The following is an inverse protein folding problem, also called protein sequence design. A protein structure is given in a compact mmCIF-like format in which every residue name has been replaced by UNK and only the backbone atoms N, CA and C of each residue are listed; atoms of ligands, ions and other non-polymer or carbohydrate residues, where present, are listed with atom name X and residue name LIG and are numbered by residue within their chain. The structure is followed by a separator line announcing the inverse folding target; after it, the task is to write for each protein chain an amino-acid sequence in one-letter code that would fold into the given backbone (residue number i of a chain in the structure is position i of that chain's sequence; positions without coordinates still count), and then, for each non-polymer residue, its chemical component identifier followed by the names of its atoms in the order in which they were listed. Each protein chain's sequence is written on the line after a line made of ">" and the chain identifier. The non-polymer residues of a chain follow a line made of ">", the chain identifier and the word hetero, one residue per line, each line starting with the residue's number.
data_IF_971597236759
#
_entry.id   IF_971597236759
#
_cell.length_a   1.000
_cell.length_b   1.000
_cell.length_c   1.000
_cell.angle_alpha   90.00
_cell.angle_beta   90.00
_cell.angle_gamma   90.00
#
_symmetry.space_group_name_H-M   'P 1'
#
loop_
_entity.id
_entity.type
_entity.pdbx_description
1 polymer ?
#
# COMPACT_ATOMS: atom_id res chain seq x y z
N UNK A 1 106.91 -12.84 33.79
CA UNK A 1 105.83 -13.92 32.89
C UNK A 1 104.46 -13.92 33.29
N UNK A 2 104.14 -14.35 34.77
CA UNK A 2 103.05 -14.80 34.84
C UNK A 2 102.19 -13.26 35.19
N UNK A 3 101.94 -12.26 35.65
CA UNK A 3 101.40 -11.46 35.46
C UNK A 3 100.77 -10.80 34.50
N UNK A 4 101.25 -11.49 33.12
CA UNK A 4 100.78 -10.83 31.81
C UNK A 4 99.43 -11.98 31.57
N UNK A 5 99.47 -13.52 32.15
CA UNK A 5 98.63 -14.23 31.75
C UNK A 5 97.29 -13.95 33.06
N UNK A 6 97.33 -13.12 34.18
CA UNK A 6 96.18 -12.89 34.46
C UNK A 6 95.43 -12.03 34.11
N UNK A 7 95.87 -10.83 33.83
CA UNK A 7 95.74 -9.46 32.97
C UNK A 7 94.54 -10.19 31.99
N UNK A 8 95.09 -11.25 30.96
CA UNK A 8 94.60 -11.92 29.42
C UNK A 8 92.89 -12.55 30.59
N UNK A 9 93.58 -13.24 31.68
CA UNK A 9 92.30 -13.93 32.02
C UNK A 9 90.91 -13.29 32.90
N UNK A 10 91.65 -11.88 33.79
CA UNK A 10 90.75 -10.80 34.00
C UNK A 10 90.19 -10.30 32.76
N UNK A 11 90.57 -10.01 31.45
CA UNK A 11 89.68 -9.00 30.24
C UNK A 11 89.04 -10.27 29.50
N UNK A 12 89.13 -11.55 29.54
CA UNK A 12 88.10 -12.46 29.23
C UNK A 12 87.07 -12.85 30.49
N UNK A 13 87.19 -12.69 31.41
CA UNK A 13 86.20 -12.83 32.08
C UNK A 13 85.23 -11.34 32.49
N UNK A 14 85.74 -10.36 31.77
CA UNK A 14 85.20 -9.18 31.96
C UNK A 14 84.15 -9.11 30.44
N UNK A 15 84.98 -9.52 29.38
CA UNK A 15 84.21 -9.96 28.12
C UNK A 15 83.26 -10.55 28.15
N UNK A 16 83.18 -12.23 29.08
CA UNK A 16 82.11 -12.74 29.19
C UNK A 16 80.79 -12.57 30.32
N UNK A 17 81.51 -11.48 31.26
CA UNK A 17 80.00 -10.48 31.91
C UNK A 17 79.84 -9.83 31.17
N UNK A 18 80.08 -9.02 30.48
CA UNK A 18 79.35 -8.33 29.15
C UNK A 18 78.92 -8.61 28.07
N UNK A 19 79.11 -9.94 27.36
CA UNK A 19 78.14 -10.71 26.82
C UNK A 19 77.07 -11.11 27.40
N UNK A 20 77.13 -11.55 28.71
CA UNK A 20 75.84 -11.92 29.58
C UNK A 20 75.04 -10.81 29.58
N UNK A 21 75.96 -9.80 29.86
CA UNK A 21 74.86 -8.56 30.27
C UNK A 21 73.51 -8.03 29.03
N UNK A 22 74.53 -7.85 27.82
CA UNK A 22 74.25 -7.39 26.59
C UNK A 22 72.57 -8.65 26.13
N UNK A 23 73.29 -10.10 26.79
CA UNK A 23 71.79 -10.91 26.42
C UNK A 23 71.26 -10.81 27.25
N UNK A 24 71.31 -10.52 28.39
CA UNK A 24 70.11 -10.27 29.64
C UNK A 24 69.39 -8.80 29.13
N UNK A 25 69.83 -7.75 28.43
CA UNK A 25 69.40 -6.69 27.83
C UNK A 25 68.34 -6.96 26.88
N UNK A 26 69.08 -7.77 25.65
CA UNK A 26 68.53 -8.15 24.46
C UNK A 26 67.06 -9.41 25.29
N UNK A 27 67.25 -9.62 25.97
CA UNK A 27 65.98 -10.76 26.44
C UNK A 27 64.82 -9.91 27.09
N UNK A 28 65.39 -9.17 28.03
CA UNK A 28 64.64 -8.35 28.74
C UNK A 28 64.18 -7.42 27.30
N UNK A 29 64.56 -6.74 26.74
CA UNK A 29 64.13 -5.86 25.44
C UNK A 29 63.10 -6.48 24.65
N UNK A 30 63.31 -7.87 24.47
CA UNK A 30 62.12 -8.64 23.45
C UNK A 30 61.28 -8.94 24.25
N UNK A 31 61.23 -9.18 25.59
CA UNK A 31 60.41 -9.80 26.77
C UNK A 31 58.80 -8.34 26.43
N UNK A 32 59.69 -7.18 26.79
CA UNK A 32 58.90 -5.52 26.80
C UNK A 32 58.32 -5.55 25.76
N UNK A 33 58.99 -5.78 24.43
CA UNK A 33 58.60 -5.15 23.00
C UNK A 33 57.80 -6.24 22.58
N UNK A 34 57.68 -7.59 23.33
CA UNK A 34 56.14 -8.56 23.39
C UNK A 34 55.34 -8.00 23.48
N UNK A 35 55.05 -7.63 25.02
CA UNK A 35 54.05 -7.45 25.99
C UNK A 35 53.44 -5.98 25.09
N UNK A 36 53.96 -5.14 24.52
CA UNK A 36 53.52 -4.14 23.26
C UNK A 36 52.58 -4.96 22.12
N UNK A 37 52.96 -5.73 21.68
CA UNK A 37 52.94 -6.40 20.60
C UNK A 37 51.32 -7.01 21.09
N UNK A 38 51.53 -7.63 22.04
CA UNK A 38 50.57 -8.91 22.64
C UNK A 38 49.31 -7.72 22.87
N UNK A 39 49.49 -6.48 23.73
CA UNK A 39 48.89 -5.49 23.55
C UNK A 39 47.72 -4.87 22.81
N UNK A 40 48.65 -4.57 21.51
CA UNK A 40 48.07 -4.00 20.65
C UNK A 40 47.17 -5.13 20.00
N UNK A 41 47.53 -6.67 20.14
CA UNK A 41 46.74 -7.79 18.52
C UNK A 41 45.71 -7.29 19.62
N UNK A 42 45.26 -7.68 21.04
CA UNK A 42 44.24 -7.64 22.19
C UNK A 42 43.72 -6.84 21.68
N UNK A 43 43.87 -5.28 21.72
CA UNK A 43 43.31 -4.49 21.21
C UNK A 43 42.61 -4.32 19.87
N UNK A 44 43.26 -4.76 19.22
CA UNK A 44 43.13 -4.90 17.32
C UNK A 44 41.38 -5.89 17.62
N UNK A 45 42.01 -7.26 18.26
CA UNK A 45 40.74 -8.26 17.95
C UNK A 45 39.49 -7.49 19.20
N UNK A 46 39.54 -7.07 19.99
CA UNK A 46 38.35 -6.41 20.54
C UNK A 46 37.86 -5.35 19.89
N UNK A 47 38.60 -4.53 18.96
CA UNK A 47 37.97 -3.28 17.98
C UNK A 47 37.27 -4.25 16.83
N UNK A 48 37.53 -5.41 16.17
CA UNK A 48 37.22 -6.55 15.80
C UNK A 48 35.54 -6.86 15.90
N UNK A 49 35.72 -7.33 17.21
CA UNK A 49 34.64 -8.24 17.88
C UNK A 49 33.77 -6.68 18.10
N UNK A 50 34.10 -5.61 18.33
CA UNK A 50 32.32 -4.53 18.41
C UNK A 50 32.45 -4.57 17.29
N UNK A 51 33.52 -4.18 16.04
CA UNK A 51 33.23 -3.96 14.67
C UNK A 51 31.82 -4.67 14.34
N UNK A 52 32.20 -6.27 14.31
CA UNK A 52 31.03 -7.87 13.87
C UNK A 52 29.80 -7.57 15.13
N UNK A 53 29.79 -7.29 16.51
CA UNK A 53 28.63 -7.10 16.84
C UNK A 53 27.87 -6.24 16.34
N UNK A 54 28.93 -4.75 15.86
CA UNK A 54 27.60 -3.65 15.58
C UNK A 54 27.25 -4.29 13.85
N UNK A 55 27.99 -4.78 13.24
CA UNK A 55 27.55 -5.16 11.91
C UNK A 55 26.41 -6.03 11.98
N UNK A 56 26.32 -7.16 13.03
CA UNK A 56 25.32 -8.05 13.36
C UNK A 56 24.47 -7.04 13.84
N UNK A 57 23.87 -6.48 14.84
CA UNK A 57 23.32 -5.35 15.45
C UNK A 57 22.47 -4.41 14.30
N UNK A 58 23.35 -3.91 13.19
CA UNK A 58 22.60 -3.33 11.75
C UNK A 58 21.59 -4.50 11.20
N UNK A 59 22.09 -5.37 11.04
CA UNK A 59 21.73 -6.80 10.37
C UNK A 59 20.11 -6.63 10.84
N UNK A 60 20.21 -7.29 12.51
CA UNK A 60 19.11 -7.28 13.15
C UNK A 60 18.05 -5.80 13.15
N UNK A 61 18.43 -4.40 13.33
CA UNK A 61 17.77 -3.46 13.27
C UNK A 61 16.67 -3.38 11.65
N UNK A 62 17.51 -4.02 10.36
CA UNK A 62 17.29 -3.64 9.60
C UNK A 62 16.13 -4.82 9.04
N UNK A 63 16.38 -6.23 9.50
CA UNK A 63 15.12 -7.47 9.90
C UNK A 63 14.25 -6.66 10.70
N UNK A 64 14.33 -6.03 12.08
CA UNK A 64 13.10 -5.72 12.75
C UNK A 64 12.53 -4.75 11.81
N UNK A 65 12.90 -3.47 10.72
CA UNK A 65 12.32 -2.58 10.32
C UNK A 65 11.14 -3.42 9.63
N UNK A 66 11.81 -4.08 8.71
CA UNK A 66 11.35 -4.50 7.65
C UNK A 66 10.10 -5.73 7.98
N UNK A 67 10.46 -6.75 9.10
CA UNK A 67 9.22 -7.51 10.40
C UNK A 67 8.24 -5.87 10.22
N UNK A 68 8.47 -4.88 10.97
CA UNK A 68 7.42 -4.09 11.53
C UNK A 68 6.70 -3.95 9.71
N UNK A 69 7.12 -3.43 8.92
CA UNK A 69 6.85 -3.00 8.05
C UNK A 69 5.59 -3.98 7.02
N UNK A 70 6.01 -5.60 7.32
CA UNK A 70 5.38 -6.74 7.35
C UNK A 70 4.20 -6.79 7.88
N UNK A 71 3.99 -6.94 9.76
CA UNK A 71 3.49 -6.64 10.34
C UNK A 71 2.00 -5.79 9.97
N UNK A 72 2.43 -4.31 9.57
CA UNK A 72 1.61 -3.10 9.50
C UNK A 72 0.74 -3.30 8.01
N UNK A 73 1.32 -3.65 7.43
CA UNK A 73 0.92 -4.73 5.81
C UNK A 73 -0.36 -5.55 6.11
N UNK A 74 -0.06 -6.59 6.90
CA UNK A 74 -0.61 -7.66 7.52
C UNK A 74 -2.02 -7.19 8.32
N UNK A 75 -1.87 -6.03 8.83
CA UNK A 75 -2.92 -5.50 9.67
C UNK A 75 -3.80 -4.47 9.01
N UNK A 76 -3.23 -3.77 8.16
CA UNK A 76 -4.30 -3.15 7.15
C UNK A 76 -4.98 -4.06 6.12
N UNK A 77 -4.51 -5.21 5.61
CA UNK A 77 -5.22 -5.95 4.77
C UNK A 77 -6.21 -7.18 5.68
N UNK A 78 -5.84 -7.35 6.97
CA UNK A 78 -7.10 -7.82 7.94
C UNK A 78 -7.72 -6.65 7.93
N UNK A 79 -7.75 -5.62 8.65
CA UNK A 79 -8.27 -4.42 9.08
C UNK A 79 -9.60 -4.17 7.55
N UNK A 80 -9.18 -4.30 6.35
CA UNK A 80 -10.25 -4.12 5.05
C UNK A 80 -11.24 -5.52 4.82
N UNK A 81 -10.28 -6.48 4.66
CA UNK A 81 -11.69 -7.73 4.70
C UNK A 81 -12.40 -7.79 6.00
N UNK A 82 -11.60 -7.56 7.34
CA UNK A 82 -12.93 -7.86 8.06
C UNK A 82 -14.25 -6.29 7.66
N UNK A 83 -13.77 -4.88 7.14
CA UNK A 83 -14.38 -3.97 7.12
C UNK A 83 -15.78 -4.85 5.91
N UNK A 84 -15.07 -5.63 4.72
CA UNK A 84 -15.78 -5.86 3.80
C UNK A 84 -16.97 -7.37 3.97
N UNK A 85 -16.32 -8.27 4.98
CA UNK A 85 -17.02 -9.30 5.41
C UNK A 85 -18.33 -8.37 5.72
N UNK A 86 -17.61 -7.59 7.30
CA UNK A 86 -19.06 -6.96 7.44
C UNK A 86 -20.27 -6.12 6.80
N UNK A 87 -19.67 -5.65 5.61
CA UNK A 87 -20.14 -4.88 4.79
C UNK A 87 -20.92 -5.94 3.91
N UNK A 88 -20.43 -6.67 3.63
CA UNK A 88 -21.21 -8.38 2.86
C UNK A 88 -22.62 -8.95 4.08
N UNK A 89 -21.96 -8.85 5.24
CA UNK A 89 -23.39 -9.21 6.42
C UNK A 89 -23.98 -8.02 6.49
N UNK A 90 -23.98 -6.95 6.40
CA UNK A 90 -24.68 -5.97 6.19
C UNK A 90 -25.97 -6.37 4.99
N UNK A 91 -25.44 -6.41 3.48
CA UNK A 91 -25.82 -6.57 2.76
C UNK A 91 -26.96 -7.80 2.75
N UNK A 92 -26.06 -8.89 3.19
CA UNK A 92 -27.26 -10.06 3.19
C UNK A 92 -28.33 -9.94 4.24
N UNK A 93 -27.95 -9.14 5.30
CA UNK A 93 -29.35 -9.24 6.32
C UNK A 93 -30.32 -8.38 6.11
N UNK A 94 -29.89 -7.69 4.70
CA UNK A 94 -31.48 -6.80 4.13
C UNK A 94 -32.16 -7.80 3.21
N UNK A 95 -31.54 -9.09 3.09
CA UNK A 95 -32.24 -10.29 2.60
C UNK A 95 -32.38 -9.82 0.72
N UNK A 96 -32.63 -8.54 0.49
CA UNK A 96 -32.66 -8.22 -0.84
C UNK A 96 -31.70 -8.61 -2.28
N UNK A 97 -30.39 -8.77 -2.17
CA UNK A 97 -29.58 -9.00 -2.65
C UNK A 97 -28.49 -9.96 -2.89
N UNK A 98 -28.34 -11.04 -4.16
CA UNK A 98 -27.19 -11.88 -4.13
C UNK A 98 -25.95 -11.12 -4.52
N UNK A 99 -24.81 -11.56 -3.29
CA UNK A 99 -23.81 -11.11 -3.14
C UNK A 99 -22.18 -12.06 -3.80
N UNK A 100 -21.29 -11.91 -4.28
CA UNK A 100 -20.41 -12.28 -4.72
C UNK A 100 -19.21 -11.48 -4.30
N UNK A 101 -18.17 -12.13 -3.49
CA UNK A 101 -16.84 -11.52 -3.37
C UNK A 101 -16.14 -11.83 -4.47
N UNK A 102 -15.21 -11.31 -4.70
CA UNK A 102 -14.24 -11.11 -5.70
C UNK A 102 -13.01 -10.31 -5.54
N UNK A 103 -11.76 -10.97 -5.93
CA UNK A 103 -10.66 -9.71 -5.97
C UNK A 103 -10.04 -9.66 -7.64
N UNK A 104 -9.48 -8.06 -7.48
CA UNK A 104 -9.20 -7.51 -8.67
C UNK A 104 -8.43 -8.38 -9.22
N UNK A 105 -8.07 -8.80 -10.57
CA UNK A 105 -6.46 -9.48 -10.70
C UNK A 105 -5.30 -9.15 -11.61
N UNK A 106 -6.21 -7.72 -12.07
CA UNK A 106 -5.56 -7.08 -13.08
C UNK A 106 -6.29 -5.65 -13.45
N UNK A 107 -6.22 -4.34 -14.12
CA UNK A 107 -6.33 -3.36 -14.65
C UNK A 107 -5.87 -3.95 -16.12
N UNK A 108 -7.18 -3.31 -16.77
CA UNK A 108 -6.79 -3.41 -18.33
C UNK A 108 -6.33 -2.19 -18.77
N UNK A 109 -4.80 -2.94 -19.67
CA UNK A 109 -3.40 -1.67 -20.11
C UNK A 109 -4.19 -0.40 -21.14
N UNK A 110 -4.55 -0.95 -22.10
CA UNK A 110 -5.59 -0.31 -22.86
C UNK A 110 -6.70 0.61 -22.64
N UNK A 111 -7.23 0.64 -21.50
CA UNK A 111 -8.23 0.87 -20.72
C UNK A 111 -8.25 1.37 -19.32
N UNK A 112 -6.83 1.86 -18.52
CA UNK A 112 -6.49 1.59 -17.19
C UNK A 112 -7.68 2.29 -16.13
N UNK A 113 -7.52 3.27 -16.55
CA UNK A 113 -8.93 4.31 -15.58
C UNK A 113 -10.82 3.77 -16.02
N UNK A 114 -11.01 2.77 -17.20
CA UNK A 114 -11.81 2.31 -17.45
C UNK A 114 -12.50 1.01 -17.13
N UNK A 115 -11.54 0.22 -17.03
CA UNK A 115 -11.73 -1.51 -16.55
C UNK A 115 -11.15 -1.95 -15.95
N UNK A 116 -11.41 -2.83 -15.28
CA UNK A 116 -10.56 -4.17 -14.31
C UNK A 116 -11.21 -5.87 -14.68
N UNK A 117 -10.10 -6.71 -14.10
CA UNK A 117 -10.35 -7.41 -14.37
C UNK A 117 -10.87 -8.40 -13.39
N UNK A 118 -11.46 -8.98 -12.91
CA UNK A 118 -11.79 -10.12 -11.90
C UNK A 118 -11.49 -11.58 -11.60
N UNK A 119 -11.71 -12.24 -10.84
CA UNK A 119 -11.04 -13.87 -10.90
C UNK A 119 -12.47 -14.51 -10.43
N UNK A 120 -13.66 -14.11 -10.65
CA UNK A 120 -15.02 -14.63 -10.82
C UNK A 120 -15.44 -13.89 -12.08
N UNK A 121 -16.47 -15.48 -12.13
CA UNK A 121 -16.89 -15.78 -13.92
C UNK A 121 -18.27 -16.55 -13.88
N UNK A 122 -18.62 -16.99 -15.01
CA UNK A 122 -19.92 -17.82 -14.91
C UNK A 122 -20.58 -18.37 -13.90
N UNK A 123 -19.19 -19.28 -13.76
CA UNK A 123 -19.27 -20.71 -12.83
C UNK A 123 -19.21 -20.18 -11.36
N UNK A 124 -19.39 -18.96 -10.87
CA UNK A 124 -19.68 -18.17 -9.89
C UNK A 124 -20.78 -17.37 -9.48
N UNK A 125 -21.71 -17.74 -10.66
CA UNK A 125 -22.67 -16.98 -10.59
C UNK A 125 -22.79 -15.01 -11.08
N UNK A 126 -21.72 -14.76 -11.91
CA UNK A 126 -21.28 -13.96 -12.37
C UNK A 126 -21.85 -13.15 -13.65
N UNK A 127 -22.50 -12.30 -13.65
CA UNK A 127 -23.91 -11.83 -14.79
C UNK A 127 -23.79 -10.53 -15.11
N UNK A 128 -23.90 -10.22 -16.77
CA UNK A 128 -23.91 -9.06 -16.95
C UNK A 128 -24.83 -8.12 -16.00
N UNK A 129 -23.91 -6.75 -16.34
CA UNK A 129 -24.53 -5.31 -15.88
C UNK A 129 -24.66 -5.61 -14.25
N UNK A 130 -24.00 -6.78 -13.09
CA UNK A 130 -24.07 -6.79 -12.09
C UNK A 130 -23.30 -5.40 -11.29
N UNK A 131 -23.54 -4.97 -10.52
CA UNK A 131 -23.28 -3.76 -9.61
C UNK A 131 -21.71 -4.27 -8.84
N UNK A 132 -20.62 -3.59 -8.86
CA UNK A 132 -19.22 -4.04 -8.51
C UNK A 132 -19.05 -2.85 -7.77
N UNK A 133 -19.46 -3.33 -6.19
CA UNK A 133 -18.44 -2.07 -5.21
C UNK A 133 -17.64 -2.52 -4.32
N UNK A 134 -16.97 -1.56 -3.62
CA UNK A 134 -15.89 -1.79 -2.34
C UNK A 134 -17.01 -1.64 -1.33
N UNK A 135 -16.15 -1.80 -0.08
CA UNK A 135 -16.70 -1.24 1.21
C UNK A 135 -17.14 0.05 1.55
N UNK A 136 -16.07 1.46 0.86
CA UNK A 136 -16.20 2.32 0.50
C UNK A 136 -17.80 3.20 -0.34
N UNK A 137 -18.28 2.14 -1.67
CA UNK A 137 -18.61 2.65 -2.55
C UNK A 137 -18.46 2.20 -3.88
N UNK A 138 -19.90 2.23 -4.96
CA UNK A 138 -19.78 1.86 -6.12
C UNK A 138 -19.10 2.15 -7.03
N UNK A 139 -18.15 1.46 -7.58
CA UNK A 139 -17.20 1.08 -8.64
C UNK A 139 -17.50 1.49 -9.97
N UNK A 140 -18.15 0.18 -10.44
CA UNK A 140 -18.80 0.14 -11.79
C UNK A 140 -19.83 -0.81 -11.72
N UNK A 141 -19.85 -1.29 -13.07
CA UNK A 141 -21.14 -2.68 -13.10
C UNK A 141 -19.99 -3.80 -14.02
N UNK A 142 -20.27 -5.04 -14.12
CA UNK A 142 -19.92 -5.90 -15.27
C UNK A 142 -20.04 -5.50 -16.28
N UNK A 143 -19.42 -5.82 -17.14
CA UNK A 143 -19.41 -5.50 -18.68
C UNK A 143 -19.45 -6.77 -19.40
N UNK A 144 -18.96 -7.60 -19.00
CA UNK A 144 -18.15 -9.39 -19.92
C UNK A 144 -18.01 -9.93 -18.73
N UNK A 145 -18.66 -11.45 -18.95
CA UNK A 145 -18.09 -12.28 -18.14
C UNK A 145 -17.89 -13.83 -18.87
N UNK A 146 -16.73 -14.29 -18.71
CA UNK A 146 -16.03 -15.70 -18.77
C UNK A 146 -16.42 -16.49 -18.02
N UNK A 147 -15.69 -17.56 -18.76
CA UNK A 147 -16.03 -19.22 -17.72
C UNK A 147 -15.25 -18.71 -15.86
N UNK A 148 -14.61 -18.09 -15.89
CA UNK A 148 -14.03 -18.17 -14.50
C UNK A 148 -13.39 -16.69 -14.10
N UNK A 149 -13.68 -15.53 -15.63
CA UNK A 149 -13.63 -13.95 -15.10
C UNK A 149 -13.93 -13.13 -15.33
N UNK A 150 -14.38 -11.98 -15.23
CA UNK A 150 -15.01 -10.83 -16.18
C UNK A 150 -14.28 -9.77 -15.93
N UNK A 151 -14.66 -8.67 -16.86
CA UNK A 151 -14.96 -7.41 -16.81
C UNK A 151 -15.22 -6.32 -16.55
N UNK A 152 -15.17 -5.75 -15.64
CA UNK A 152 -15.94 -4.42 -14.97
C UNK A 152 -15.24 -3.24 -15.94
N UNK A 153 -16.63 -2.47 -16.24
CA UNK A 153 -16.53 -1.27 -16.35
C UNK A 153 -16.58 -0.20 -15.27
N UNK A 154 -15.98 0.81 -15.21
CA UNK A 154 -15.60 1.55 -13.69
C UNK A 154 -16.59 3.20 -14.28
N UNK A 155 -16.88 3.86 -13.35
CA UNK A 155 -17.90 4.85 -13.69
C UNK A 155 -16.81 5.94 -13.95
N UNK A 156 -15.93 5.80 -14.07
CA UNK A 156 -15.31 6.75 -14.14
C UNK A 156 -14.76 6.70 -15.58
N UNK A 157 -15.51 5.86 -16.49
CA UNK A 157 -15.53 5.28 -17.86
C UNK A 157 -16.35 6.25 -18.47
N UNK A 158 -15.91 7.69 -19.66
CA UNK A 158 -16.67 8.92 -20.39
C UNK A 158 -16.83 7.69 -21.41
N UNK A 159 -18.14 7.22 -21.39
CA UNK A 159 -19.14 6.32 -22.26
C UNK A 159 -20.49 6.68 -22.17
N UNK A 160 -21.72 6.93 -23.31
CA UNK A 160 -22.81 7.49 -23.51
C UNK A 160 -23.42 6.29 -23.04
N UNK A 161 -22.92 5.06 -22.64
CA UNK A 161 -23.55 3.69 -22.72
C UNK A 161 -23.48 3.47 -21.35
N UNK A 162 -22.64 4.56 -20.56
CA UNK A 162 -22.10 4.48 -19.06
C UNK A 162 -22.72 4.89 -18.51
N UNK A 163 -23.98 5.22 -18.48
CA UNK A 163 -24.88 6.47 -17.26
C UNK A 163 -25.13 5.50 -16.28
N UNK A 164 -24.72 6.21 -15.07
CA UNK A 164 -25.68 5.60 -14.15
C UNK A 164 -26.46 6.80 -13.38
N UNK A 165 -27.41 6.70 -13.47
CA UNK A 165 -28.47 7.02 -12.87
C UNK A 165 -28.47 7.18 -10.91
N UNK A 166 -28.39 8.54 -10.93
CA UNK A 166 -28.28 8.48 -9.50
C UNK A 166 -29.36 9.41 -8.60
N UNK A 167 -29.26 9.71 -7.55
CA UNK A 167 -29.96 11.05 -6.67
C UNK A 167 -29.58 10.85 -5.42
N UNK A 168 -29.89 12.76 -5.12
CA UNK A 168 -29.29 12.47 -3.65
C UNK A 168 -29.93 12.29 -2.44
N UNK A 169 -29.02 11.84 -1.26
CA UNK A 169 -29.36 11.19 -0.24
C UNK A 169 -30.57 11.94 0.81
N UNK A 170 -30.46 13.09 0.83
CA UNK A 170 -31.04 14.27 1.46
C UNK A 170 -32.28 14.41 0.41
N UNK A 171 -32.02 14.49 -0.39
CA UNK A 171 -33.36 14.82 -1.42
C UNK A 171 -33.77 13.79 -2.54
N UNK A 172 -34.21 12.48 -2.74
CA UNK A 172 -34.50 11.59 -3.81
C UNK A 172 -35.45 12.11 -4.79
N UNK A 173 -35.78 13.34 -4.53
CA UNK A 173 -36.69 13.75 -5.83
C UNK A 173 -35.63 14.59 -6.97
N UNK A 174 -34.36 14.55 -6.64
CA UNK A 174 -32.93 15.42 -7.77
C UNK A 174 -32.91 14.25 -7.94
N UNK A 175 -33.31 13.67 -9.83
CA UNK A 175 -32.31 13.27 -10.42
C UNK A 175 -31.07 13.62 -11.08
N UNK A 176 -30.32 12.86 -11.53
CA UNK A 176 -29.11 13.12 -12.42
C UNK A 176 -28.52 11.48 -13.25
N UNK A 177 -27.24 11.91 -13.85
CA UNK A 177 -26.69 10.74 -14.81
C UNK A 177 -25.27 11.31 -14.42
N UNK A 178 -24.75 10.21 -14.15
CA UNK A 178 -22.92 10.48 -14.01
C UNK A 178 -22.61 10.13 -15.75
N UNK A 179 -21.76 10.90 -15.92
CA UNK A 179 -21.73 11.30 -18.07
C UNK A 179 -20.74 11.56 -17.74
N UNK A 180 -19.19 10.77 -16.96
CA UNK A 180 -17.65 11.02 -17.66
C UNK A 180 -17.09 11.20 -15.83
N UNK A 181 -16.08 11.54 -16.03
CA UNK A 181 -15.04 11.80 -15.29
C UNK A 181 -13.99 13.12 -15.42
N UNK A 182 -13.98 14.04 -14.90
CA UNK A 182 -12.86 14.97 -14.81
C UNK A 182 -11.65 14.73 -14.69
N UNK A 183 -10.63 14.94 -14.33
CA UNK A 183 -9.30 14.10 -14.33
C UNK A 183 -8.82 15.44 -13.83
N UNK A 184 -8.94 16.76 -14.24
CA UNK A 184 -8.41 17.48 -12.97
C UNK A 184 -8.90 17.65 -11.71
N UNK A 185 -10.13 17.93 -11.68
CA UNK A 185 -10.76 17.83 -10.72
C UNK A 185 -11.39 16.57 -9.69
N UNK A 186 -10.63 15.31 -10.35
CA UNK A 186 -11.02 14.01 -9.59
C UNK A 186 -11.87 13.56 -9.21
N UNK A 187 -13.15 14.17 -10.31
CA UNK A 187 -14.40 14.02 -9.74
C UNK A 187 -15.20 13.52 -11.01
N UNK A 188 -16.52 12.78 -10.27
CA UNK A 188 -17.22 12.37 -11.27
C UNK A 188 -17.95 13.61 -12.03
N UNK A 189 -19.02 13.88 -13.21
CA UNK A 189 -19.74 14.51 -13.83
C UNK A 189 -20.88 13.97 -13.60
N UNK A 190 -21.63 14.74 -13.08
CA UNK A 190 -23.30 14.65 -13.16
C UNK A 190 -23.90 15.61 -14.32
N UNK A 191 -24.89 15.11 -14.50
CA UNK A 191 -25.82 16.15 -15.60
C UNK A 191 -26.81 16.05 -15.72
N UNK A 192 -27.88 17.12 -15.85
CA UNK A 192 -29.29 16.65 -15.83
C UNK A 192 -30.12 17.13 -14.74
N UNK A 193 -29.10 18.29 -13.95
CA UNK A 193 -29.60 18.70 -12.59
C UNK A 193 -30.33 20.10 -13.36
N UNK A 194 -31.75 20.57 -13.14
CA UNK A 194 -32.39 21.51 -13.28
C UNK A 194 -31.99 22.47 -12.54
N UNK A 195 -31.76 24.06 -12.95
CA UNK A 195 -31.36 24.99 -11.96
C UNK A 195 -31.89 25.21 -10.90
N UNK A 196 -33.31 25.10 -11.04
CA UNK A 196 -34.06 25.32 -9.69
C UNK A 196 -33.34 24.24 -8.97
N UNK A 197 -33.59 22.86 -8.91
CA UNK A 197 -32.98 22.06 -8.30
C UNK A 197 -31.65 22.19 -7.78
N UNK A 198 -30.59 22.32 -8.50
CA UNK A 198 -29.52 22.20 -8.11
C UNK A 198 -28.98 23.75 -6.92
N UNK A 199 -30.03 24.62 -6.68
CA UNK A 199 -30.00 25.50 -5.37
C UNK A 199 -30.58 24.26 -4.40
N UNK A 200 -30.77 23.21 -4.35
CA UNK A 200 -30.85 22.84 -2.87
C UNK A 200 -29.82 21.33 -2.66
N UNK A 201 -28.91 21.28 -3.70
CA UNK A 201 -27.50 21.08 -3.38
C UNK A 201 -26.63 21.44 -2.76
N UNK A 202 -26.01 21.04 -2.02
CA UNK A 202 -24.96 21.57 -0.83
C UNK A 202 -23.50 20.62 -1.13
N UNK A 203 -22.80 21.50 -1.23
CA UNK A 203 -21.19 20.36 -0.92
C UNK A 203 -21.26 19.78 -0.03
N UNK A 204 -20.86 18.32 -0.25
CA UNK A 204 -20.56 17.46 0.92
C UNK A 204 -22.35 16.56 1.00
N UNK A 205 -22.87 16.91 -0.08
CA UNK A 205 -24.45 15.73 0.31
C UNK A 205 -23.61 14.70 -0.51
N UNK A 206 -24.28 13.56 0.01
CA UNK A 206 -23.94 12.18 -0.63
C UNK A 206 -25.17 11.83 -1.87
N UNK A 207 -24.09 10.91 -2.52
CA UNK A 207 -24.63 10.99 -4.13
C UNK A 207 -25.43 9.13 -3.93
N UNK A 208 -25.98 8.66 -4.35
CA UNK A 208 -26.29 7.33 -4.26
C UNK A 208 -26.93 6.89 -5.67
N UNK A 209 -27.08 5.59 -5.85
CA UNK A 209 -27.85 4.96 -7.02
C UNK A 209 -29.61 5.36 -6.96
N UNK A 210 -29.68 5.59 -7.80
CA UNK A 210 -31.20 5.31 -8.28
C UNK A 210 -31.97 4.48 -8.70
N UNK A 211 -33.69 4.06 -8.29
CA UNK A 211 -34.43 3.07 -8.44
C UNK A 211 -34.49 3.31 -9.86
N UNK A 212 -34.15 4.12 -10.78
CA UNK A 212 -34.19 4.69 -12.08
C UNK A 212 -33.09 3.16 -12.92
N UNK A 213 -32.29 2.80 -12.16
CA UNK A 213 -31.18 2.15 -13.03
C UNK A 213 -31.64 0.70 -12.44
N UNK A 214 -32.51 0.02 -13.06
CA UNK A 214 -32.97 -1.15 -13.33
C UNK A 214 -32.37 -2.41 -12.76
N UNK A 215 -30.94 -2.44 -12.95
CA UNK A 215 -29.84 -3.47 -12.88
C UNK A 215 -29.08 -3.12 -11.82
N UNK A 216 -29.03 -2.05 -11.16
CA UNK A 216 -28.16 -1.57 -10.32
C UNK A 216 -28.77 -1.27 -9.03
N UNK A 217 -28.98 -2.14 -8.06
CA UNK A 217 -29.56 -1.48 -6.68
C UNK A 217 -29.72 -0.52 -6.30
N UNK A 218 -30.74 0.14 -5.99
CA UNK A 218 -30.46 1.50 -5.51
C UNK A 218 -30.25 1.91 -4.28
N UNK A 219 -29.69 3.04 -3.71
CA UNK A 219 -29.00 3.50 -2.58
C UNK A 219 -27.28 3.00 -2.10
N UNK A 220 -26.91 2.30 -3.56
CA UNK A 220 -25.55 2.08 -3.21
C UNK A 220 -25.16 3.63 -3.14
N UNK A 221 -24.01 3.78 -2.06
CA UNK A 221 -23.05 5.14 -2.03
C UNK A 221 -22.28 4.97 -3.96
N UNK A 222 -22.18 6.07 -4.51
CA UNK A 222 -20.87 6.70 -4.99
C UNK A 222 -20.85 7.78 -4.79
N UNK A 223 -20.94 8.83 -4.62
CA UNK A 223 -20.04 9.71 -4.42
C UNK A 223 -20.43 10.83 -3.48
N UNK A 224 -19.51 11.87 -3.38
CA UNK A 224 -19.97 13.07 -2.87
C UNK A 224 -19.42 14.60 -3.12
N UNK A 225 -20.88 15.23 -2.95
CA UNK A 225 -20.57 16.89 -4.16
C UNK A 225 -19.40 17.69 -3.56
N UNK A 226 -18.65 18.20 -4.84
CA UNK A 226 -17.51 19.04 -4.00
C UNK A 226 -17.67 20.19 -4.87
N UNK A 227 -18.19 20.46 -6.22
CA UNK A 227 -18.33 21.56 -6.70
C UNK A 227 -19.50 21.11 -7.90
N UNK A 228 -19.97 22.64 -7.85
CA UNK A 228 -21.56 23.24 -8.75
C UNK A 228 -21.43 23.80 -9.78
N UNK A 229 -21.42 23.86 -11.55
CA UNK A 229 -21.20 25.36 -12.29
C UNK A 229 -22.36 25.25 -13.11
N UNK A 230 -23.41 25.95 -13.65
CA UNK A 230 -23.83 26.17 -14.56
C UNK A 230 -23.33 25.42 -15.41
N UNK A 231 -24.64 25.08 -16.53
CA UNK A 231 -24.02 24.48 -17.94
C UNK A 231 -24.17 25.41 -18.72
N UNK A 232 -23.91 25.83 -20.09
CA UNK A 232 -23.46 26.57 -21.19
C UNK A 232 -24.73 27.42 -21.23
N UNK A 233 -26.06 26.98 -20.88
CA UNK A 233 -27.16 27.91 -21.04
C UNK A 233 -27.95 28.60 -20.08
N UNK A 234 -27.32 27.80 -19.13
CA UNK A 234 -27.92 28.65 -17.65
C UNK A 234 -29.30 27.44 -17.29
N UNK A 235 -29.91 26.73 -18.07
CA UNK A 235 -31.15 25.70 -18.01
C UNK A 235 -30.76 24.61 -16.45
N UNK A 236 -29.35 24.19 -17.03
CA UNK A 236 -29.18 23.39 -15.97
C UNK A 236 -27.40 23.16 -15.38
N UNK A 237 -27.18 22.56 -14.29
CA UNK A 237 -26.02 22.81 -13.61
C UNK A 237 -25.68 21.61 -13.86
N UNK A 238 -23.99 21.19 -13.94
CA UNK A 238 -22.94 20.20 -13.77
C UNK A 238 -22.23 20.25 -12.54
N UNK A 239 -22.90 18.75 -11.95
CA UNK A 239 -22.48 18.69 -10.34
C UNK A 239 -20.93 17.83 -10.36
N UNK A 240 -19.92 18.49 -9.90
CA UNK A 240 -18.95 17.41 -9.36
C UNK A 240 -18.78 16.68 -8.33
N UNK A 241 -18.67 15.18 -7.91
CA UNK A 241 -18.54 14.75 -7.01
C UNK A 241 -17.34 13.68 -6.88
N UNK A 242 -17.20 13.79 -6.08
CA UNK A 242 -15.45 12.86 -5.59
C UNK A 242 -16.46 11.39 -5.63
N UNK A 243 -15.53 10.50 -6.25
CA UNK A 243 -15.72 8.91 -5.43
C UNK A 243 -15.77 8.96 -4.23
N UNK A 244 -17.06 8.03 -3.74
CA UNK A 244 -16.65 7.47 -2.25
C UNK A 244 -15.46 6.10 -2.32
N UNK A 245 -15.89 5.50 -3.31
CA UNK A 245 -14.20 4.55 -2.97
C UNK A 245 -12.90 5.25 -4.12
N UNK A 246 -11.64 4.33 -3.79
CA UNK A 246 -10.62 4.46 -3.86
C UNK A 246 -10.66 3.79 -5.41
N UNK A 247 -10.76 4.35 -6.63
CA UNK A 247 -10.44 3.87 -8.00
C UNK A 247 -9.26 3.46 -8.36
N UNK A 248 -8.17 4.09 -7.79
CA UNK A 248 -6.70 3.84 -8.19
C UNK A 248 -6.19 2.52 -7.44
N UNK A 249 -6.85 2.03 -6.52
CA UNK A 249 -6.28 1.38 -4.96
C UNK A 249 -7.70 0.22 -4.97
N UNK A 250 -7.88 -0.43 -6.09
CA UNK A 250 -8.63 -1.59 -6.26
C UNK A 250 -8.13 -3.14 -5.85
N UNK A 251 -8.53 -3.94 -4.98
CA UNK A 251 -7.93 -5.31 -4.12
C UNK A 251 -9.29 -6.08 -4.50
N UNK A 252 -10.55 -6.13 -3.34
CA UNK A 252 -11.48 -6.37 -2.97
C UNK A 252 -12.48 -5.92 -3.53
N UNK A 253 -13.69 -6.68 -4.28
CA UNK A 253 -14.83 -6.19 -4.29
C UNK A 253 -16.28 -6.71 -3.92
N UNK A 254 -17.35 -6.20 -3.97
CA UNK A 254 -18.01 -7.25 -3.92
C UNK A 254 -19.42 -6.92 -5.21
N UNK A 255 -19.55 -7.98 -5.93
CA UNK A 255 -21.09 -8.08 -7.07
C UNK A 255 -22.26 -8.11 -6.41
N UNK A 256 -23.38 -7.34 -6.84
CA UNK A 256 -24.27 -7.01 -6.15
C UNK A 256 -25.31 -7.32 -7.27
N UNK A 257 -26.18 -8.14 -7.25
CA UNK A 257 -27.99 -8.25 -7.60
C UNK A 257 -28.92 -8.39 -6.82
N UNK A 258 -29.73 -7.22 -7.84
CA UNK A 258 -30.98 -7.45 -6.79
C UNK A 258 -31.87 -8.82 -7.15
N UNK A 259 -32.48 -9.52 -5.59
CA UNK A 259 -33.14 -10.73 -6.03
C UNK A 259 -34.12 -10.90 -6.45
N UNK A 260 -34.44 -10.82 -7.70
CA UNK A 260 -35.87 -10.76 -8.39
C UNK A 260 -37.03 -11.16 -7.54
#
# INVERSE_FOLDING_TARGET
>A
MIMQVSKRKILLFLSSILVVLLMMYVCMYVCTNNRHVQNIIHNIEDIYKVYKENQLLKEKIENQESLKSEVQMLSEEKENLTKLINKTRELKEQGKYNLIQATVVRRVAEDWYGKIALDRGVQHGVKVDMAVMTVSGLIGKVESVDQFTSIVKLITKDERTNRLAITFQNNSSILGFVTGYDKEKQALRINNIPSDKAKEIKIGDSIITSELSQKIPPGLEVAEVIDQEPDKYGLAHIIYAKPKANLYDLEDVILVEPKG
#
